data_IF_681674327938
#
_entry.id   IF_681674327938
#
_cell.length_a   1.000
_cell.length_b   1.000
_cell.length_c   1.000
_cell.angle_alpha   90.00
_cell.angle_beta   90.00
_cell.angle_gamma   90.00
#
_symmetry.space_group_name_H-M   'P 1'
#
loop_
_entity.id
_entity.type
_entity.pdbx_description
1 polymer ?
#
# COMPACT_ATOMS: atom_id res chain seq x y z
N UNK A 1 2.35 6.90 15.81
CA UNK A 1 1.60 6.63 14.47
C UNK A 1 2.34 6.76 12.96
N UNK A 2 2.35 5.65 12.35
CA UNK A 2 3.44 6.40 11.03
C UNK A 2 2.17 7.42 10.34
N UNK A 3 2.46 8.45 9.61
CA UNK A 3 1.13 9.24 8.72
C UNK A 3 2.32 9.43 7.44
N UNK A 4 1.61 9.30 6.37
CA UNK A 4 2.25 9.73 4.98
C UNK A 4 0.63 10.94 4.34
N UNK A 5 1.85 11.67 3.38
CA UNK A 5 1.38 12.65 2.60
C UNK A 5 1.39 11.83 0.62
N UNK A 6 0.01 11.97 0.23
CA UNK A 6 0.30 11.59 -1.22
C UNK A 6 -0.50 12.76 -1.88
N UNK A 7 -0.51 12.76 -2.84
CA UNK A 7 -0.71 14.15 -3.97
C UNK A 7 -1.62 12.95 -5.06
N UNK A 8 -3.16 13.54 -4.71
CA UNK A 8 -4.02 12.62 -5.93
C UNK A 8 -4.21 13.81 -7.17
N UNK A 9 -4.60 13.24 -8.13
CA UNK A 9 -5.27 14.45 -9.03
C UNK A 9 -6.52 14.55 -8.85
N UNK A 10 -7.47 15.67 -8.70
CA UNK A 10 -8.25 16.19 -8.63
C UNK A 10 -9.63 15.26 -8.75
N UNK A 11 -9.50 14.75 -10.24
CA UNK A 11 -10.47 13.85 -10.75
C UNK A 11 -11.11 12.65 -9.82
N UNK A 12 -9.91 11.86 -9.74
CA UNK A 12 -9.53 10.92 -8.84
C UNK A 12 -9.97 11.40 -7.29
N UNK A 13 -9.91 12.18 -7.17
CA UNK A 13 -10.03 12.83 -5.36
C UNK A 13 -11.94 12.69 -5.37
N UNK A 14 -12.28 13.48 -6.58
CA UNK A 14 -13.91 13.55 -6.44
C UNK A 14 -14.83 12.71 -6.51
N UNK A 15 -13.92 10.97 -6.99
CA UNK A 15 -14.60 10.01 -7.22
C UNK A 15 -14.32 9.29 -5.73
N UNK A 16 -13.29 9.29 -5.27
CA UNK A 16 -13.27 9.18 -3.60
C UNK A 16 -14.31 10.00 -2.75
N UNK A 17 -14.30 10.76 -2.82
CA UNK A 17 -15.71 11.39 -2.39
C UNK A 17 -17.18 11.15 -2.33
N UNK A 18 -17.11 10.69 -4.01
CA UNK A 18 -18.38 10.23 -3.54
C UNK A 18 -18.59 9.04 -2.91
N UNK A 19 -17.60 7.98 -3.55
CA UNK A 19 -17.94 6.58 -2.87
C UNK A 19 -17.54 6.63 -1.43
N UNK A 20 -17.27 7.74 -0.54
CA UNK A 20 -16.88 7.78 0.62
C UNK A 20 -18.30 8.34 1.65
N UNK A 21 -19.17 8.84 0.61
CA UNK A 21 -20.47 9.60 0.63
C UNK A 21 -21.60 8.16 0.89
N UNK A 22 -21.30 7.45 -0.01
CA UNK A 22 -22.09 6.10 -0.63
C UNK A 22 -21.89 5.52 0.33
N UNK A 23 -20.60 4.95 1.07
CA UNK A 23 -19.91 4.15 1.96
C UNK A 23 -20.67 4.69 3.38
N UNK A 24 -20.65 6.07 3.40
CA UNK A 24 -20.67 6.66 4.76
C UNK A 24 -19.59 6.46 5.74
N UNK A 25 -18.56 6.76 5.27
CA UNK A 25 -16.93 6.76 5.34
C UNK A 25 -16.17 7.56 5.30
N UNK A 26 -15.04 8.03 5.60
CA UNK A 26 -13.98 8.93 5.45
C UNK A 26 -13.29 9.18 3.65
N UNK A 27 -13.03 9.92 2.91
CA UNK A 27 -12.53 9.93 1.61
C UNK A 27 -10.86 8.49 2.43
N UNK A 28 -10.26 9.24 3.88
CA UNK A 28 -8.97 8.30 3.92
C UNK A 28 -9.04 7.37 4.23
N UNK A 29 -10.63 6.92 4.60
CA UNK A 29 -10.53 5.36 5.11
C UNK A 29 -10.52 4.73 3.68
N UNK A 30 -11.64 5.29 2.38
CA UNK A 30 -11.17 4.56 1.29
C UNK A 30 -9.77 4.47 0.78
N UNK A 31 -9.23 5.55 0.98
CA UNK A 31 -7.68 5.16 0.43
C UNK A 31 -6.81 4.33 1.32
N UNK A 32 -6.71 4.08 2.61
CA UNK A 32 -5.74 3.64 3.40
C UNK A 32 -6.37 1.63 2.96
N UNK A 33 -7.74 1.64 3.16
CA UNK A 33 -8.35 0.55 2.84
C UNK A 33 -7.79 -0.13 1.10
N UNK A 34 -7.39 0.80 0.64
CA UNK A 34 -7.44 0.51 -1.21
C UNK A 34 -5.73 0.13 -1.06
N UNK A 35 -5.44 0.88 -0.20
CA UNK A 35 -3.68 0.99 -0.06
C UNK A 35 -3.51 -0.81 0.35
N UNK A 36 -4.22 -0.93 1.45
CA UNK A 36 -4.05 -2.21 2.04
C UNK A 36 -4.54 -3.56 1.17
N UNK A 37 -5.27 -3.17 0.60
CA UNK A 37 -5.90 -4.50 -0.39
C UNK A 37 -4.61 -5.05 -1.53
N UNK A 38 -3.81 -3.20 -2.13
CA UNK A 38 -2.99 -3.23 -3.28
C UNK A 38 -1.83 -3.71 -2.47
N UNK A 39 -1.27 -3.58 -1.05
CA UNK A 39 0.25 -4.21 -0.43
C UNK A 39 -0.18 -4.88 0.52
N UNK A 40 -1.24 -5.30 0.96
CA UNK A 40 -1.51 -6.53 1.69
C UNK A 40 -0.81 -7.95 1.49
N UNK A 41 -1.44 -8.54 0.35
CA UNK A 41 -0.71 -9.53 -0.38
C UNK A 41 0.80 -9.17 -0.73
N UNK A 42 1.54 -8.13 -0.62
CA UNK A 42 2.87 -7.62 -1.11
C UNK A 42 3.45 -7.18 0.44
N UNK A 43 2.62 -7.43 1.16
CA UNK A 43 3.45 -7.47 2.67
C UNK A 43 4.76 -8.34 2.32
N UNK A 44 5.59 -7.69 1.90
CA UNK A 44 7.10 -8.58 1.68
C UNK A 44 7.70 -8.74 3.29
N UNK A 45 7.49 -10.23 3.56
CA UNK A 45 8.06 -9.90 4.90
C UNK A 45 9.60 -10.36 4.71
N UNK A 46 10.60 -9.31 4.59
CA UNK A 46 12.08 -9.57 4.24
C UNK A 46 12.62 -10.37 5.01
N UNK A 47 11.96 -10.91 6.57
CA UNK A 47 12.51 -12.05 6.97
C UNK A 47 12.36 -13.56 6.79
N UNK A 48 11.61 -13.46 5.67
CA UNK A 48 11.32 -14.60 5.16
C UNK A 48 12.38 -15.15 4.15
N UNK A 49 12.61 -14.13 3.07
CA UNK A 49 13.38 -13.76 2.18
C UNK A 49 14.54 -13.40 2.06
N UNK A 50 15.07 -12.47 2.66
CA UNK A 50 16.54 -12.60 2.82
C UNK A 50 17.32 -12.85 4.11
N UNK A 51 17.18 -14.18 5.11
CA UNK A 51 17.15 -14.56 5.91
C UNK A 51 18.75 -15.29 5.73
N UNK A 52 19.11 -15.54 4.83
CA UNK A 52 20.32 -16.46 3.92
C UNK A 52 20.82 -15.49 2.85
N UNK A 53 20.65 -14.31 2.27
CA UNK A 53 21.14 -13.86 1.46
C UNK A 53 22.99 -13.63 1.41
N UNK A 54 23.63 -13.73 0.49
CA UNK A 54 25.30 -13.29 0.79
C UNK A 54 25.33 -11.58 0.91
N UNK A 55 24.59 -10.84 0.36
CA UNK A 55 24.34 -9.63 0.25
C UNK A 55 23.21 -9.03 1.08
N UNK A 56 23.36 -8.32 1.95
CA UNK A 56 21.79 -7.57 2.79
C UNK A 56 21.23 -6.57 1.64
N UNK A 57 22.44 -5.88 0.36
CA UNK A 57 21.68 -4.80 -0.29
C UNK A 57 21.28 -5.37 -1.54
N UNK A 58 20.91 -6.80 -1.73
CA UNK A 58 20.52 -7.62 -2.60
C UNK A 58 19.09 -7.99 -2.57
N UNK A 59 18.14 -7.57 -2.83
CA UNK A 59 16.88 -7.26 -3.18
C UNK A 59 16.34 -8.06 -3.68
N UNK A 60 16.62 -8.65 -4.31
CA UNK A 60 16.70 -10.07 -5.75
C UNK A 60 16.14 -11.06 -4.95
N UNK A 61 15.33 -11.74 -5.74
CA UNK A 61 14.75 -13.28 -5.42
C UNK A 61 15.97 -13.93 -6.33
N UNK A 62 16.44 -15.29 -5.76
CA UNK A 62 16.83 -15.86 -6.62
C UNK A 62 15.95 -16.86 -7.14
N UNK A 63 16.33 -16.89 -9.33
CA UNK A 63 15.12 -17.71 -9.65
C UNK A 63 15.78 -18.87 -9.72
N UNK A 64 14.77 -19.92 -8.89
CA UNK A 64 14.89 -21.14 -8.92
C UNK A 64 13.32 -21.97 -8.93
#
# INVERSE_FOLDING_TARGET
MASVTIQIPDPIFEIIKQRAEDTKTTPEAIIATNVVLVFSAARYDRSKWLKNQPNPDDHSAPWG
#
